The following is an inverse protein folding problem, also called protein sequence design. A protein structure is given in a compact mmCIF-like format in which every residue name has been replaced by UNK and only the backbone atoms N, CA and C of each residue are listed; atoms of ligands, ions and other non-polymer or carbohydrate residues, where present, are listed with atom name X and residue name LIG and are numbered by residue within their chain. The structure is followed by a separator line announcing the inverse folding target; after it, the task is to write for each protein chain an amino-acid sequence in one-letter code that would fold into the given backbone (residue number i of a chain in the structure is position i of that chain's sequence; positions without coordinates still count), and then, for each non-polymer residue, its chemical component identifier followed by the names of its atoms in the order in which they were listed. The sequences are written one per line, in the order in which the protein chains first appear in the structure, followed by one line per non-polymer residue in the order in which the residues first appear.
data_IF_068010088324
#
_entry.id   IF_068010088324
#
_cell.length_a   1.000
_cell.length_b   1.000
_cell.length_c   1.000
_cell.angle_alpha   90.00
_cell.angle_beta   90.00
_cell.angle_gamma   90.00
#
_symmetry.space_group_name_H-M   'P 1'
#
loop_
_entity.id
_entity.type
_entity.pdbx_description
1 polymer ?
#
# COMPACT_ATOMS: atom_id res chain seq x y z
N UNK A 1 25.14 -1.32 -2.13
CA UNK A 1 23.61 -1.27 -2.12
C UNK A 1 23.22 -2.46 -3.56
N UNK A 2 24.45 -2.50 -4.52
CA UNK A 2 23.95 -2.89 -5.93
C UNK A 2 24.96 -4.21 -6.09
N UNK A 3 25.23 -4.97 -4.76
CA UNK A 3 25.91 -5.57 -5.24
C UNK A 3 25.28 -7.41 -4.95
N UNK A 4 23.81 -7.21 -4.63
CA UNK A 4 22.64 -8.04 -4.37
C UNK A 4 22.11 -8.50 -6.02
N UNK A 5 22.33 -8.18 -7.09
CA UNK A 5 21.76 -8.21 -8.27
C UNK A 5 22.21 -9.12 -9.07
N UNK A 6 23.44 -10.31 -8.53
CA UNK A 6 24.01 -11.19 -9.41
C UNK A 6 23.52 -12.96 -9.81
N UNK A 7 22.43 -12.77 -8.44
CA UNK A 7 21.73 -14.04 -8.41
C UNK A 7 20.49 -14.10 -9.66
N UNK A 8 19.96 -13.55 -10.18
CA UNK A 8 19.11 -13.42 -11.16
C UNK A 8 19.06 -14.90 -11.77
N UNK A 9 18.81 -16.15 -11.39
CA UNK A 9 18.71 -17.11 -12.15
C UNK A 9 17.62 -16.67 -13.50
N UNK A 10 17.85 -17.33 -14.37
CA UNK A 10 17.20 -17.47 -15.54
C UNK A 10 15.98 -18.55 -15.35
N UNK A 11 14.55 -18.30 -15.03
CA UNK A 11 14.02 -19.35 -14.47
C UNK A 11 13.82 -20.62 -15.78
N UNK A 12 14.46 -20.15 -16.77
CA UNK A 12 14.33 -21.37 -17.97
C UNK A 12 15.11 -22.43 -17.89
N UNK A 13 16.21 -22.20 -16.78
CA UNK A 13 17.21 -23.29 -16.33
C UNK A 13 16.86 -24.00 -15.31
N UNK A 14 15.77 -23.87 -14.58
CA UNK A 14 15.18 -24.50 -13.48
C UNK A 14 14.13 -25.35 -14.29
N UNK A 15 14.45 -27.04 -14.27
CA UNK A 15 13.32 -27.82 -14.88
C UNK A 15 12.22 -27.68 -13.46
N UNK A 16 11.06 -27.01 -14.30
CA UNK A 16 9.83 -26.77 -13.44
C UNK A 16 8.90 -27.82 -13.19
N UNK A 17 9.69 -29.63 -13.65
CA UNK A 17 9.01 -30.71 -13.18
C UNK A 17 9.13 -30.69 -11.77
N UNK A 18 10.02 -30.57 -11.09
CA UNK A 18 10.14 -30.20 -9.42
C UNK A 18 9.69 -29.54 -8.58
N UNK A 19 9.40 -28.47 -8.98
CA UNK A 19 8.50 -27.42 -8.14
C UNK A 19 7.24 -27.69 -8.07
N UNK A 20 6.47 -27.56 -7.03
CA UNK A 20 5.07 -27.13 -7.37
C UNK A 20 4.99 -25.50 -7.36
N UNK A 21 3.88 -25.26 -8.21
CA UNK A 21 4.00 -23.74 -9.27
C UNK A 21 3.36 -22.75 -7.48
N UNK A 22 2.53 -23.84 -6.82
CA UNK A 22 2.18 -23.10 -5.58
C UNK A 22 3.06 -22.75 -4.66
N UNK A 23 4.30 -23.37 -4.18
CA UNK A 23 5.08 -23.14 -3.69
C UNK A 23 5.91 -21.62 -4.06
N UNK A 24 5.59 -21.53 -5.54
CA UNK A 24 6.52 -20.23 -6.30
C UNK A 24 5.97 -18.76 -5.57
N UNK A 25 4.59 -18.90 -4.95
CA UNK A 25 3.46 -17.74 -4.80
C UNK A 25 4.03 -18.05 -3.14
N UNK A 26 4.26 -16.60 -2.35
CA UNK A 26 3.81 -16.24 -0.76
C UNK A 26 2.50 -16.82 -0.23
N UNK A 27 2.15 -17.38 0.87
CA UNK A 27 1.15 -17.42 1.50
C UNK A 27 0.40 -16.14 1.84
N UNK A 28 -0.71 -16.28 2.01
CA UNK A 28 -1.36 -14.76 2.11
C UNK A 28 -0.76 -13.82 3.15
N UNK A 29 -0.39 -14.79 4.59
CA UNK A 29 0.08 -13.96 5.40
C UNK A 29 1.56 -13.28 4.91
N UNK A 30 1.80 -13.61 4.27
CA UNK A 30 3.30 -12.72 4.04
C UNK A 30 2.92 -12.21 2.65
N UNK A 31 2.41 -12.52 1.93
CA UNK A 31 1.41 -11.38 0.98
C UNK A 31 1.06 -9.89 1.92
N UNK A 32 0.28 -10.37 3.26
CA UNK A 32 0.26 -9.32 3.78
C UNK A 32 1.29 -8.50 4.82
N UNK A 33 2.20 -9.00 5.09
CA UNK A 33 3.34 -8.92 5.69
C UNK A 33 4.41 -7.86 5.23
N UNK A 34 4.58 -7.52 3.57
CA UNK A 34 5.17 -7.12 2.77
C UNK A 34 4.52 -6.67 1.29
N UNK A 35 3.48 -6.62 1.96
CA UNK A 35 2.05 -5.19 0.65
C UNK A 35 2.18 -3.91 0.83
N UNK A 36 1.76 -3.60 -0.26
CA UNK A 36 1.61 -2.20 -0.25
C UNK A 36 -0.16 -2.01 -1.16
N UNK A 37 -1.02 -1.52 -0.37
CA UNK A 37 -2.89 -1.35 -0.72
C UNK A 37 -2.93 -0.42 -1.18
N UNK A 38 -3.32 -0.09 -2.77
CA UNK A 38 -3.38 1.32 -3.15
C UNK A 38 -4.89 1.19 -2.75
N UNK A 39 -5.53 2.35 -2.01
CA UNK A 39 -6.94 2.42 -1.39
C UNK A 39 -7.36 4.32 -2.22
N UNK A 40 -8.28 3.78 -2.57
CA UNK A 40 -9.22 4.92 -2.91
C UNK A 40 -9.75 5.44 -1.51
N UNK A 41 -8.77 6.63 -1.08
CA UNK A 41 -9.67 6.90 0.36
C UNK A 41 -10.72 7.62 0.42
N UNK A 42 -11.81 7.21 0.67
CA UNK A 42 -13.01 8.38 0.65
C UNK A 42 -13.36 9.36 1.41
N UNK A 43 -14.16 10.32 0.83
CA UNK A 43 -14.42 11.02 1.53
C UNK A 43 -15.22 11.29 2.87
N UNK A 44 -14.58 11.91 4.35
CA UNK A 44 -15.08 11.82 5.30
C UNK A 44 -13.96 11.62 6.25
N UNK A 45 -13.28 10.24 5.96
CA UNK A 45 -12.71 9.35 7.49
C UNK A 45 -11.67 10.35 7.57
N UNK A 46 -10.47 10.22 8.39
CA UNK A 46 -9.17 10.50 8.17
C UNK A 46 -8.28 9.25 8.26
N UNK A 47 -7.21 9.91 7.22
CA UNK A 47 -6.39 8.84 7.18
C UNK A 47 -6.10 7.82 7.63
N UNK A 48 -5.74 8.18 9.39
CA UNK A 48 -5.35 7.14 10.29
C UNK A 48 -6.64 6.02 10.03
N UNK A 49 -7.81 7.11 10.59
CA UNK A 49 -9.13 6.02 10.40
C UNK A 49 -8.86 4.81 9.22
N UNK A 50 -9.28 5.09 7.74
CA UNK A 50 -8.88 4.39 6.73
C UNK A 50 -7.80 3.04 6.94
N UNK A 51 -6.38 3.82 7.59
CA UNK A 51 -5.64 3.08 8.14
C UNK A 51 -5.98 1.65 9.07
N UNK A 52 -6.73 2.05 9.78
CA UNK A 52 -6.89 0.64 10.94
C UNK A 52 -7.85 0.37 10.46
N UNK A 53 -9.46 0.61 10.04
CA UNK A 53 -9.55 -0.61 9.40
C UNK A 53 -9.45 -1.53 8.55
N UNK A 54 -8.16 -0.83 7.68
CA UNK A 54 -7.80 -1.95 6.74
C UNK A 54 -6.73 -3.39 7.90
N UNK A 55 -6.14 -2.22 8.24
CA UNK A 55 -5.50 -3.57 9.02
C UNK A 55 -6.47 -4.75 9.91
N UNK A 56 -7.62 -3.86 10.17
CA UNK A 56 -8.43 -4.86 10.78
C UNK A 56 -9.10 -5.88 10.12
N UNK A 57 -9.62 -5.50 8.77
CA UNK A 57 -9.62 -6.27 7.97
C UNK A 57 -9.23 -7.70 6.81
N UNK A 58 -7.60 -6.99 7.54
CA UNK A 58 -6.68 -8.18 6.79
C UNK A 58 -5.88 -9.00 8.09
N UNK A 59 -6.29 -8.32 9.28
CA UNK A 59 -5.63 -8.94 10.54
C UNK A 59 -4.20 -8.53 10.59
N UNK A 60 -3.47 -7.23 10.42
CA UNK A 60 -1.95 -6.84 9.90
C UNK A 60 -1.75 -6.11 11.84
N UNK A 61 -0.55 -6.57 12.03
CA UNK A 61 -0.56 -6.00 13.13
C UNK A 61 0.26 -5.15 13.62
N UNK A 62 0.83 -4.04 12.62
CA UNK A 62 1.54 -2.92 11.94
C UNK A 62 1.42 -2.66 10.65
N UNK A 63 0.85 -1.74 10.11
CA UNK A 63 0.38 -0.66 9.07
C UNK A 63 0.45 0.89 9.53
N UNK A 64 0.50 1.21 8.20
CA UNK A 64 1.04 3.04 7.70
C UNK A 64 0.36 3.36 6.51
N UNK A 65 0.28 4.57 6.47
CA UNK A 65 -0.09 5.27 5.19
C UNK A 65 1.32 6.21 4.82
N UNK A 66 1.17 5.96 3.23
CA UNK A 66 2.48 7.39 3.00
C UNK A 66 2.23 8.72 2.89
N UNK A 67 0.99 9.29 3.25
CA UNK A 67 1.00 10.46 3.86
C UNK A 67 -0.53 10.89 3.81
N UNK A 68 -0.86 11.79 5.01
CA UNK A 68 -2.24 12.42 5.09
C UNK A 68 -3.16 12.84 4.06
N UNK A 69 -3.76 12.31 3.79
CA UNK A 69 -5.31 13.19 3.03
C UNK A 69 -6.02 13.78 4.00
N UNK A 70 -6.23 14.80 4.02
CA UNK A 70 -7.37 15.43 4.86
C UNK A 70 -8.20 16.27 4.13
N UNK A 71 -9.47 16.20 4.48
CA UNK A 71 -10.41 16.92 3.93
C UNK A 71 -9.78 18.24 4.65
N UNK A 72 -9.94 18.92 3.62
CA UNK A 72 -10.36 20.38 3.44
C UNK A 72 -12.19 20.48 3.74
N UNK A 73 -12.25 21.24 4.52
CA UNK A 73 -13.71 21.37 4.93
C UNK A 73 -14.12 22.66 3.59
N UNK A 74 -15.65 21.94 3.54
CA UNK A 74 -15.99 22.98 1.79
C UNK A 74 -15.65 24.67 2.52
N UNK A 75 -15.35 25.74 1.42
CA UNK A 75 -15.03 26.50 1.95
C UNK A 75 -16.07 27.31 2.16
N UNK A 76 -16.74 27.63 3.14
CA UNK A 76 -17.92 28.26 3.91
C UNK A 76 -18.26 29.80 3.31
N UNK A 77 -17.14 30.86 2.87
CA UNK A 77 -16.78 32.35 2.85
C UNK A 77 -16.18 32.97 1.73
N UNK A 78 -15.80 34.00 1.10
CA UNK A 78 -15.02 34.19 0.15
C UNK A 78 -13.85 34.62 0.73
N UNK A 79 -13.50 34.27 2.14
CA UNK A 79 -12.42 34.90 2.88
C UNK A 79 -11.29 34.09 2.91
N UNK A 80 -11.72 32.61 3.01
CA UNK A 80 -10.96 31.20 3.13
C UNK A 80 -10.57 31.19 1.89
N UNK A 81 -10.85 31.87 0.33
CA UNK A 81 -10.04 31.52 -0.89
C UNK A 81 -9.26 31.92 -0.98
N UNK A 82 -8.53 32.53 -0.34
CA UNK A 82 -7.13 33.28 -0.53
C UNK A 82 -5.98 32.02 -0.26
N UNK A 83 -6.14 31.21 0.59
CA UNK A 83 -5.37 30.27 0.79
C UNK A 83 -5.16 28.85 0.28
N UNK A 84 -6.03 29.45 -1.68
CA UNK A 84 -5.68 28.11 -1.98
C UNK A 84 -5.38 28.80 -3.17
N UNK A 85 -3.71 28.62 -3.29
CA UNK A 85 -3.13 28.78 -4.37
C UNK A 85 -3.33 27.81 -5.27
N UNK A 86 -3.20 28.03 -6.35
CA UNK A 86 -3.73 27.24 -7.59
C UNK A 86 -2.40 27.16 -8.28
N UNK A 87 -1.36 26.23 -7.04
CA UNK A 87 -0.08 25.63 -8.08
C UNK A 87 -0.44 24.00 -7.89
#
# INVERSE_FOLDING_TARGET
MLNELNELVKLSDVTLTKINVRDLYPSFSQLIERSLINIDKPRGPSSHEVTAWVAKMVGAKKVGHGGTLEFKKAVTSPREWSSYDFF
#
